data_IF_260428514912
#
_entry.id   IF_260428514912
#
_cell.length_a   1.000
_cell.length_b   1.000
_cell.length_c   1.000
_cell.angle_alpha   90.00
_cell.angle_beta   90.00
_cell.angle_gamma   90.00
#
_symmetry.space_group_name_H-M   'P 1'
#
loop_
_entity.id
_entity.type
_entity.pdbx_description
1 polymer ?
#
# COMPACT_ATOMS: atom_id res chain seq x y z
N UNK A 1 19.16 -23.33 2.71
CA UNK A 1 18.28 -22.64 3.73
C UNK A 1 19.21 -21.24 4.40
N UNK A 2 20.08 -21.47 4.83
CA UNK A 2 21.09 -20.35 5.83
C UNK A 2 21.45 -19.45 4.47
N UNK A 3 21.95 -19.47 2.79
CA UNK A 3 22.26 -18.60 2.56
C UNK A 3 20.95 -18.00 2.12
N UNK A 4 19.58 -17.93 1.97
CA UNK A 4 18.28 -17.75 2.01
C UNK A 4 17.97 -16.76 3.21
N UNK A 5 18.54 -17.11 4.11
CA UNK A 5 18.33 -16.29 5.68
C UNK A 5 19.08 -15.24 5.59
N UNK A 6 20.41 -15.73 5.19
CA UNK A 6 21.79 -14.35 5.32
C UNK A 6 21.27 -13.14 4.24
N UNK A 7 20.92 -13.80 3.23
CA UNK A 7 20.31 -12.72 1.61
C UNK A 7 19.48 -11.95 2.57
N UNK A 8 18.70 -12.47 2.75
CA UNK A 8 17.02 -11.80 3.43
C UNK A 8 17.49 -10.94 4.67
N UNK A 9 18.30 -10.83 5.33
CA UNK A 9 18.88 -10.47 6.75
C UNK A 9 19.26 -9.01 6.11
N UNK A 10 20.54 -9.17 5.13
CA UNK A 10 21.55 -8.40 4.68
C UNK A 10 20.58 -7.19 3.73
N UNK A 11 19.60 -7.70 2.97
CA UNK A 11 18.96 -6.79 2.12
C UNK A 11 18.16 -6.17 3.05
N UNK A 12 16.96 -6.58 4.23
CA UNK A 12 16.16 -5.74 4.89
C UNK A 12 17.64 -4.88 5.82
N UNK A 13 18.64 -4.98 6.37
CA UNK A 13 19.64 -4.33 6.92
C UNK A 13 20.17 -2.98 6.08
N UNK A 14 20.53 -3.43 4.74
CA UNK A 14 20.62 -2.62 3.42
C UNK A 14 19.61 -1.72 3.71
N UNK A 15 18.38 -1.89 3.22
CA UNK A 15 17.18 -1.23 3.08
C UNK A 15 16.79 -0.22 4.01
N UNK A 16 17.13 -0.75 5.03
CA UNK A 16 16.99 -0.26 6.63
C UNK A 16 17.68 1.34 6.75
N UNK A 17 18.60 0.94 6.76
CA UNK A 17 19.98 1.50 6.89
C UNK A 17 20.06 2.87 5.83
N UNK A 18 19.91 2.29 4.59
CA UNK A 18 19.77 3.80 3.47
C UNK A 18 18.57 4.38 3.85
N UNK A 19 17.72 3.93 4.23
CA UNK A 19 16.08 4.48 4.20
C UNK A 19 16.09 5.60 5.65
N UNK A 20 17.03 4.98 6.37
CA UNK A 20 17.26 5.74 7.64
C UNK A 20 18.65 7.37 7.26
N UNK A 21 19.50 6.94 6.14
CA UNK A 21 19.96 7.91 5.97
C UNK A 21 19.66 8.75 5.28
N UNK A 22 18.39 8.58 4.15
CA UNK A 22 17.74 9.61 3.10
C UNK A 22 16.77 10.43 4.45
N UNK A 23 16.07 9.49 5.16
CA UNK A 23 15.41 10.47 6.43
C UNK A 23 15.80 11.19 6.74
N UNK A 24 17.26 11.02 7.87
CA UNK A 24 17.81 12.13 8.26
C UNK A 24 18.39 13.19 7.25
N UNK A 25 18.97 13.09 6.02
CA UNK A 25 19.05 13.62 5.28
C UNK A 25 18.01 15.03 4.89
N UNK A 26 17.05 14.37 4.55
CA UNK A 26 15.48 15.19 4.47
C UNK A 26 14.81 15.78 5.84
N UNK A 27 15.58 15.20 6.90
CA UNK A 27 14.64 16.07 7.88
C UNK A 27 15.76 17.04 7.95
N UNK A 28 16.95 17.03 7.81
CA UNK A 28 18.75 18.00 8.03
C UNK A 28 18.03 19.24 6.99
N UNK A 29 17.78 19.08 5.68
CA UNK A 29 17.58 20.11 4.61
C UNK A 29 15.96 20.45 5.04
N UNK A 30 14.93 19.83 5.86
CA UNK A 30 13.71 20.51 5.96
C UNK A 30 14.17 21.51 6.94
N UNK A 31 14.99 21.29 7.94
CA UNK A 31 15.06 22.33 9.42
C UNK A 31 15.55 23.15 8.18
N UNK A 32 16.77 23.34 8.01
CA UNK A 32 17.62 24.05 7.43
C UNK A 32 16.83 25.13 6.21
N UNK A 33 15.73 24.89 5.78
CA UNK A 33 14.85 25.65 4.64
C UNK A 33 13.93 25.88 5.66
N UNK A 34 13.40 25.75 6.28
CA UNK A 34 12.63 26.08 7.62
C UNK A 34 13.15 27.45 8.29
N UNK A 35 14.52 27.56 8.51
CA UNK A 35 15.75 28.81 9.12
C UNK A 35 15.49 29.77 8.64
N UNK A 36 15.45 29.51 6.69
CA UNK A 36 15.13 30.82 5.94
C UNK A 36 14.21 31.47 5.44
N UNK A 37 13.18 30.74 6.06
CA UNK A 37 11.29 31.09 5.57
C UNK A 37 11.39 32.28 6.39
N UNK A 38 11.04 32.95 5.98
CA UNK A 38 9.79 34.56 6.33
C UNK A 38 9.03 34.30 7.64
N UNK A 39 9.04 34.94 8.44
CA UNK A 39 7.87 35.61 9.43
C UNK A 39 6.43 35.22 8.93
N UNK A 40 6.62 35.89 7.67
CA UNK A 40 4.86 35.62 6.76
C UNK A 40 4.57 34.21 6.79
N UNK A 41 5.51 33.09 6.82
CA UNK A 41 4.96 32.02 6.47
C UNK A 41 4.90 31.03 7.84
N UNK A 42 5.06 31.78 9.43
CA UNK A 42 5.09 31.26 9.89
C UNK A 42 3.74 31.66 11.12
N UNK A 43 2.92 32.92 10.07
CA UNK A 43 1.82 33.04 10.64
C UNK A 43 1.04 32.92 9.88
N UNK A 44 0.99 32.08 8.56
CA UNK A 44 -0.09 31.33 7.76
C UNK A 44 -0.06 29.85 8.09
N UNK A 45 1.36 29.33 8.48
CA UNK A 45 1.13 28.19 9.05
C UNK A 45 0.88 27.58 10.46
N UNK A 46 0.29 26.86 10.76
CA UNK A 46 -0.14 26.11 12.14
C UNK A 46 1.64 25.46 12.59
N UNK A 47 1.91 25.72 14.15
CA UNK A 47 3.41 25.40 14.18
C UNK A 47 3.46 23.67 14.01
N UNK A 48 2.30 23.48 14.61
CA UNK A 48 1.84 21.66 14.65
C UNK A 48 1.85 21.04 13.50
N UNK A 49 1.21 21.84 12.36
CA UNK A 49 1.67 21.07 10.84
C UNK A 49 3.05 20.84 10.26
N UNK A 50 3.70 22.50 10.74
CA UNK A 50 5.56 22.15 10.60
C UNK A 50 5.92 21.16 11.52
N UNK A 51 5.69 20.95 12.32
CA UNK A 51 6.43 19.65 13.17
C UNK A 51 5.92 18.00 12.64
N UNK A 52 4.64 18.49 12.03
CA UNK A 52 4.01 17.03 11.77
C UNK A 52 4.90 16.75 10.08
N UNK A 53 4.79 17.71 9.51
CA UNK A 53 5.31 17.83 7.66
C UNK A 53 7.32 17.30 8.83
N UNK A 54 7.96 17.58 9.17
CA UNK A 54 9.26 17.25 9.61
C UNK A 54 9.75 15.91 10.50
N UNK A 55 8.55 15.59 11.08
CA UNK A 55 8.66 14.11 11.86
C UNK A 55 7.68 13.28 10.95
N UNK A 56 6.06 13.29 11.02
CA UNK A 56 5.63 12.13 10.60
C UNK A 56 5.73 11.38 9.13
N UNK A 57 5.59 12.81 8.51
CA UNK A 57 5.43 12.92 6.87
C UNK A 57 6.85 12.00 6.42
N UNK A 58 8.30 12.79 7.17
CA UNK A 58 9.45 12.44 6.66
C UNK A 58 9.76 10.76 7.33
N UNK A 59 9.06 10.17 8.53
CA UNK A 59 9.16 8.88 8.74
C UNK A 59 7.89 8.31 7.34
N UNK A 60 6.70 8.49 6.83
CA UNK A 60 6.27 7.27 5.90
C UNK A 60 7.27 7.62 4.61
N UNK A 61 7.93 8.79 4.54
CA UNK A 61 8.91 8.30 3.39
C UNK A 61 9.35 7.27 3.63
N UNK A 62 10.27 6.75 4.86
CA UNK A 62 10.91 6.19 5.71
C UNK A 62 10.47 5.02 5.28
N UNK A 63 9.22 4.47 5.85
CA UNK A 63 8.54 3.32 5.39
C UNK A 63 8.00 2.88 4.19
N UNK A 64 8.04 3.62 3.49
CA UNK A 64 7.59 3.46 1.81
C UNK A 64 9.18 3.09 1.39
N UNK A 65 10.25 3.75 1.76
CA UNK A 65 11.46 3.21 1.22
C UNK A 65 12.27 1.84 1.65
N UNK A 66 12.04 1.66 2.90
CA UNK A 66 12.14 0.12 3.82
C UNK A 66 11.17 -0.87 3.68
N UNK A 67 10.16 -0.54 3.40
CA UNK A 67 8.98 -1.41 3.03
C UNK A 67 8.34 -1.90 2.01
N UNK A 68 7.87 -0.59 1.29
CA UNK A 68 7.20 -0.77 -0.41
C UNK A 68 8.08 -0.92 -0.85
N UNK A 69 9.53 -0.50 -1.09
CA UNK A 69 10.71 -0.41 -2.12
C UNK A 69 11.46 -1.26 -1.84
N UNK A 70 11.79 -1.76 -0.96
CA UNK A 70 12.50 -3.55 -0.64
C UNK A 70 11.37 -4.31 -1.10
N UNK A 71 10.04 -4.61 -0.67
CA UNK A 71 9.30 -5.48 -0.86
C UNK A 71 9.12 -5.71 -2.56
N UNK A 72 8.92 -4.33 -3.24
CA UNK A 72 8.63 -4.16 -4.90
C UNK A 72 10.02 -4.84 -5.51
N UNK A 73 11.21 -4.22 -5.23
CA UNK A 73 12.14 -4.87 -5.69
C UNK A 73 12.66 -6.36 -5.33
N UNK A 74 12.40 -6.56 -4.32
CA UNK A 74 12.33 -8.46 -3.90
C UNK A 74 11.65 -9.46 -4.85
N UNK A 75 10.37 -8.82 -4.33
CA UNK A 75 8.70 -9.52 -5.46
C UNK A 75 9.44 -9.28 -6.83
N UNK A 76 10.20 -8.38 -7.41
CA UNK A 76 10.40 -7.82 -8.97
C UNK A 76 11.55 -9.30 -9.06
N UNK A 77 12.41 -9.23 -8.53
CA UNK A 77 13.82 -10.02 -8.23
C UNK A 77 13.46 -11.40 -8.30
N UNK A 78 12.76 -11.66 -7.44
CA UNK A 78 11.61 -13.39 -7.58
C UNK A 78 11.02 -13.61 -8.59
N UNK A 79 10.11 -12.66 -8.96
CA UNK A 79 9.24 -12.79 -10.36
C UNK A 79 10.36 -13.30 -11.77
N UNK A 80 11.52 -12.52 -11.93
CA UNK A 80 12.23 -12.83 -13.10
C UNK A 80 13.17 -14.24 -12.56
N UNK A 81 13.85 -13.93 -11.94
CA UNK A 81 14.13 -15.35 -11.38
C UNK A 81 13.36 -16.68 -11.65
N UNK A 82 12.27 -16.64 -10.94
CA UNK A 82 11.57 -18.21 -10.98
C UNK A 82 10.96 -18.17 -12.48
N UNK A 83 10.38 -16.70 -12.93
CA UNK A 83 10.36 -17.16 -14.58
C UNK A 83 11.48 -17.49 -15.47
N UNK A 84 12.81 -17.19 -15.50
CA UNK A 84 13.97 -17.73 -15.99
C UNK A 84 14.36 -18.99 -15.73
N UNK A 85 14.27 -19.37 -14.27
CA UNK A 85 14.20 -20.89 -14.09
C UNK A 85 13.11 -21.84 -14.67
N UNK A 86 12.00 -21.39 -14.44
CA UNK A 86 10.73 -22.39 -15.22
C UNK A 86 10.88 -22.23 -16.74
N UNK A 87 11.41 -21.69 -17.26
CA UNK A 87 11.81 -21.80 -18.67
C UNK A 87 13.10 -22.40 -18.60
N UNK A 88 14.29 -22.26 -17.94
CA UNK A 88 14.93 -23.22 -18.44
C UNK A 88 14.89 -24.67 -17.99
N UNK A 89 13.72 -25.09 -16.94
CA UNK A 89 13.29 -26.55 -17.02
C UNK A 89 12.30 -27.09 -17.49
N UNK A 90 11.22 -26.36 -18.35
CA UNK A 90 10.41 -26.37 -19.24
C UNK A 90 9.65 -25.71 -19.58
N UNK A 91 10.16 -24.99 -21.14
CA UNK A 91 9.71 -23.59 -21.46
C UNK A 91 7.99 -24.01 -22.31
N UNK A 92 8.16 -25.28 -22.48
CA UNK A 92 6.31 -25.97 -23.15
C UNK A 92 5.61 -25.74 -22.63
N UNK A 93 5.83 -26.36 -20.89
CA UNK A 93 4.64 -26.08 -19.61
C UNK A 93 4.71 -24.69 -19.57
N UNK A 94 5.73 -23.76 -19.10
CA UNK A 94 6.20 -22.04 -18.89
C UNK A 94 5.16 -21.40 -19.74
N UNK A 95 5.19 -22.07 -20.90
CA UNK A 95 4.28 -21.07 -21.97
C UNK A 95 2.60 -21.48 -21.73
N UNK A 96 2.29 -22.62 -21.22
CA UNK A 96 0.95 -22.94 -20.75
C UNK A 96 0.18 -22.08 -19.39
N UNK A 97 1.17 -21.88 -18.79
CA UNK A 97 1.23 -21.32 -17.42
C UNK A 97 1.33 -19.83 -17.65
N UNK A 98 2.13 -19.05 -18.87
CA UNK A 98 2.03 -17.47 -19.21
C UNK A 98 0.59 -16.90 -19.08
N UNK A 99 -0.60 -17.25 -19.99
CA UNK A 99 -1.52 -16.62 -20.01
C UNK A 99 -2.40 -16.97 -18.79
N UNK A 100 -2.35 -17.26 -17.30
CA UNK A 100 -2.59 -16.54 -16.14
C UNK A 100 -2.08 -15.29 -15.96
N UNK A 101 -1.02 -14.93 -16.01
CA UNK A 101 -0.33 -13.38 -15.90
C UNK A 101 -1.18 -11.90 -16.44
N UNK A 102 -1.53 -12.38 -17.70
CA UNK A 102 -2.31 -11.29 -17.69
C UNK A 102 -4.20 -11.61 -17.34
N UNK A 103 -4.77 -12.67 -16.87
CA UNK A 103 -5.30 -13.42 -16.03
C UNK A 103 -5.70 -12.27 -14.57
N UNK A 104 -4.76 -12.58 -13.74
CA UNK A 104 -4.27 -12.45 -12.76
C UNK A 104 -4.35 -10.55 -12.92
N UNK A 105 -3.83 -10.08 -13.60
CA UNK A 105 -3.25 -8.45 -13.38
C UNK A 105 -4.81 -7.71 -13.87
N UNK A 106 -5.72 -8.62 -15.09
CA UNK A 106 -7.23 -8.04 -15.05
C UNK A 106 -7.91 -8.21 -13.84
N UNK A 107 -7.70 -9.61 -13.08
CA UNK A 107 -8.33 -9.90 -11.57
C UNK A 107 -7.93 -8.71 -10.55
N UNK A 108 -7.01 -8.28 -10.69
CA UNK A 108 -6.40 -7.07 -9.81
C UNK A 108 -6.99 -5.99 -10.30
N UNK A 109 -6.66 -5.62 -11.83
CA UNK A 109 -7.38 -4.03 -11.75
C UNK A 109 -9.18 -4.30 -11.84
N UNK A 110 -9.70 -4.91 -11.59
CA UNK A 110 -11.26 -5.55 -11.66
C UNK A 110 -11.81 -5.34 -10.25
N UNK A 111 -10.61 -5.93 -8.95
CA UNK A 111 -10.69 -5.38 -7.84
C UNK A 111 -10.62 -4.34 -7.44
N UNK A 112 -9.60 -3.82 -7.71
CA UNK A 112 -9.23 -2.29 -7.76
C UNK A 112 -10.43 -1.11 -8.05
N UNK A 113 -10.88 -1.79 -8.81
CA UNK A 113 -11.96 -0.96 -9.53
C UNK A 113 -13.08 -1.03 -8.79
N UNK A 114 -13.58 -1.89 -7.99
CA UNK A 114 -14.24 -2.49 -7.45
C UNK A 114 -14.87 -1.76 -5.89
N UNK A 115 -13.00 -2.09 -5.23
CA UNK A 115 -12.97 -1.93 -3.57
C UNK A 115 -12.65 -0.60 -3.67
N UNK A 116 -12.45 0.47 -5.01
CA UNK A 116 -11.78 2.00 -4.40
C UNK A 116 -12.78 2.90 -3.98
N UNK A 117 -14.25 2.77 -4.91
CA UNK A 117 -15.50 3.17 -4.94
C UNK A 117 -15.40 2.85 -3.29
N UNK A 118 -16.32 1.49 -2.90
CA UNK A 118 -16.37 1.21 -1.49
C UNK A 118 -15.72 1.94 -0.32
N UNK A 119 -14.21 2.36 -0.69
CA UNK A 119 -13.46 2.46 0.32
C UNK A 119 -13.09 3.95 0.81
N UNK A 120 -13.78 4.59 -0.51
CA UNK A 120 -14.17 5.58 -0.31
C UNK A 120 -15.54 6.35 -0.19
N UNK A 121 -16.56 5.35 -0.06
CA UNK A 121 -17.51 5.68 0.25
C UNK A 121 -17.96 5.12 1.97
N UNK A 122 -17.20 4.49 2.49
CA UNK A 122 -16.95 4.22 3.98
C UNK A 122 -15.72 5.18 4.38
N UNK A 123 -15.27 6.01 3.93
CA UNK A 123 -14.30 6.88 4.39
C UNK A 123 -14.93 8.46 4.51
N UNK A 124 -16.27 8.50 3.33
CA UNK A 124 -16.74 9.82 3.28
C UNK A 124 -17.74 9.37 4.53
N UNK A 125 -18.64 7.97 4.96
CA UNK A 125 -19.24 8.26 5.80
C UNK A 125 -18.89 8.23 7.20
N UNK A 126 -17.63 7.72 7.45
CA UNK A 126 -16.81 8.08 8.49
C UNK A 126 -16.76 9.55 8.66
N UNK A 127 -16.45 10.43 7.77
CA UNK A 127 -16.44 12.01 8.23
C UNK A 127 -17.60 12.71 8.42
N UNK A 128 -18.77 11.96 7.85
CA UNK A 128 -20.17 12.11 8.45
C UNK A 128 -20.33 12.11 9.74
N UNK A 129 -19.71 10.70 10.30
CA UNK A 129 -19.90 10.64 11.94
C UNK A 129 -19.34 11.73 12.35
N UNK A 130 -18.25 12.03 11.74
CA UNK A 130 -16.65 12.65 13.02
C UNK A 130 -18.03 14.29 12.53
N UNK A 131 -18.18 14.52 12.00
CA UNK A 131 -18.73 15.59 11.81
C UNK A 131 -20.22 16.16 12.60
N UNK A 132 -20.97 14.99 12.30
CA UNK A 132 -21.84 14.86 13.21
C UNK A 132 -21.74 15.13 15.10
N UNK A 133 -20.77 14.29 15.12
CA UNK A 133 -20.31 13.78 16.29
C UNK A 133 -20.02 15.19 16.87
N UNK A 134 -18.76 16.45 16.37
CA UNK A 134 -18.68 17.49 16.41
C UNK A 134 -19.82 18.30 16.94
N UNK A 135 -20.80 18.68 15.50
CA UNK A 135 -21.95 19.36 16.08
C UNK A 135 -22.47 18.54 17.23
N UNK A 136 -22.73 17.72 17.44
CA UNK A 136 -23.73 17.41 18.38
C UNK A 136 -22.89 17.96 19.92
N UNK A 137 -21.55 17.50 19.97
CA UNK A 137 -20.81 18.24 21.47
C UNK A 137 -20.72 19.22 21.54
N UNK A 138 -20.23 20.17 20.62
CA UNK A 138 -20.95 21.92 20.60
C UNK A 138 -22.33 22.09 20.90
N UNK A 139 -22.74 21.35 20.37
CA UNK A 139 -24.63 21.98 20.57
C UNK A 139 -25.15 21.19 21.82
N UNK A 140 -24.60 20.76 22.81
CA UNK A 140 -25.16 19.69 23.45
C UNK A 140 -26.49 20.25 24.40
N UNK A 141 -25.20 21.82 24.80
CA UNK A 141 -26.68 22.23 25.90
C UNK A 141 -27.13 22.80 25.14
N UNK A 142 -27.30 22.93 23.75
CA UNK A 142 -29.04 23.27 23.01
C UNK A 142 -29.92 21.96 22.93
N UNK A 143 -29.01 20.64 22.80
CA UNK A 143 -29.61 19.39 22.51
C UNK A 143 -30.30 18.92 23.90
N UNK A 144 -29.93 19.25 25.10
CA UNK A 144 -30.49 19.01 26.07
C UNK A 144 -31.44 20.07 26.78
N UNK A 145 -31.53 21.69 26.32
CA UNK A 145 -32.60 22.01 26.76
C UNK A 145 -33.79 22.44 26.14
N UNK A 146 -33.82 21.51 24.59
CA UNK A 146 -35.24 21.59 23.66
C UNK A 146 -35.44 20.28 24.13
N UNK A 147 -34.73 19.00 24.34
CA UNK A 147 -35.19 17.39 24.57
C UNK A 147 -34.69 17.10 23.50
N UNK A 148 -34.00 16.99 22.76
CA UNK A 148 -33.51 16.23 21.32
C UNK A 148 -33.15 15.56 21.36
N UNK A 149 -32.68 14.82 22.32
CA UNK A 149 -31.73 13.42 22.72
C UNK A 149 -31.80 12.62 21.78
N UNK A 150 -32.97 11.94 21.86
CA UNK A 150 -33.64 10.95 20.96
C UNK A 150 -33.31 10.97 19.27
N UNK A 151 -34.01 12.45 18.80
CA UNK A 151 -33.94 12.83 17.22
C UNK A 151 -32.26 12.96 17.02
N UNK A 152 -31.67 13.06 17.80
CA UNK A 152 -29.73 13.03 17.35
C UNK A 152 -29.28 11.50 17.47
N UNK A 153 -29.65 10.78 18.23
CA UNK A 153 -29.61 9.58 18.38
C UNK A 153 -30.28 8.73 17.11
N UNK A 154 -31.71 8.92 17.03
CA UNK A 154 -32.00 8.20 15.49
C UNK A 154 -30.73 8.77 14.20
N UNK A 155 -31.03 9.93 14.07
CA UNK A 155 -30.32 10.66 13.01
C UNK A 155 -28.65 9.70 12.97
N UNK A 156 -27.99 9.95 14.20
CA UNK A 156 -26.83 9.29 14.23
C UNK A 156 -26.82 7.90 13.86
N UNK A 157 -27.91 6.93 14.38
CA UNK A 157 -28.04 5.64 13.84
C UNK A 157 -28.22 5.33 12.74
N UNK A 158 -28.99 6.20 12.05
CA UNK A 158 -28.83 5.45 10.40
C UNK A 158 -27.32 6.53 10.13
N UNK A 159 -26.90 7.48 10.17
CA UNK A 159 -25.49 7.54 9.10
C UNK A 159 -24.26 6.47 9.56
N UNK A 160 -24.46 5.84 11.16
CA UNK A 160 -23.59 4.63 11.23
C UNK A 160 -24.19 3.43 11.15
N UNK A 161 -25.20 3.48 10.72
CA UNK A 161 -25.84 2.06 9.38
C UNK A 161 -25.63 2.31 8.44
N UNK A 162 -25.12 3.42 7.55
CA UNK A 162 -24.85 3.05 6.24
C UNK A 162 -23.21 3.39 6.57
N UNK A 163 -22.58 3.79 7.22
CA UNK A 163 -21.06 3.18 7.32
C UNK A 163 -21.26 1.99 7.42
N UNK A 164 -21.51 1.04 8.45
CA UNK A 164 -21.74 -0.73 8.47
C UNK A 164 -22.06 -1.21 7.20
N UNK A 165 -23.07 -0.59 6.51
CA UNK A 165 -23.19 -1.31 5.13
C UNK A 165 -22.12 -1.41 4.30
N UNK A 166 -21.49 0.11 3.99
CA UNK A 166 -20.34 0.35 2.88
C UNK A 166 -19.08 -0.72 3.69
N UNK A 167 -19.08 -0.89 4.97
CA UNK A 167 -17.58 -1.43 5.24
C UNK A 167 -17.85 -2.57 4.98
N UNK A 168 -19.08 -3.41 5.44
CA UNK A 168 -19.34 -4.43 5.33
C UNK A 168 -19.60 -5.22 3.80
N UNK A 169 -19.68 -4.18 2.54
CA UNK A 169 -19.71 -4.33 1.43
C UNK A 169 -18.31 -4.52 0.89
N UNK A 170 -17.52 -3.34 1.37
CA UNK A 170 -16.00 -3.35 1.15
C UNK A 170 -15.06 -4.80 2.05
N UNK A 171 -15.60 -5.35 2.84
CA UNK A 171 -15.08 -6.87 3.44
C UNK A 171 -15.64 -8.05 2.51
N UNK A 172 -16.93 -7.70 1.61
CA UNK A 172 -17.37 -8.98 1.08
C UNK A 172 -16.61 -8.78 -0.13
N UNK A 173 -16.04 -7.57 -1.06
CA UNK A 173 -15.45 -7.63 -2.15
C UNK A 173 -13.73 -8.04 -1.93
N UNK A 174 -13.14 -7.74 -0.60
CA UNK A 174 -11.77 -8.38 -0.22
C UNK A 174 -11.77 -9.86 -0.27
N UNK A 175 -13.02 -10.08 0.66
CA UNK A 175 -13.36 -11.36 1.33
C UNK A 175 -12.98 -12.28 -0.59
N UNK A 176 -14.05 -11.85 -1.22
CA UNK A 176 -14.39 -12.71 -2.34
C UNK A 176 -13.67 -12.44 -3.77
N UNK A 177 -12.90 -11.44 -3.58
CA UNK A 177 -11.96 -11.12 -5.00
C UNK A 177 -10.46 -11.17 -5.22
N UNK A 178 -9.86 -11.05 -3.34
CA UNK A 178 -9.10 -10.97 -3.60
C UNK A 178 -7.87 -12.27 -3.24
N UNK A 179 -8.26 -12.74 -2.10
CA UNK A 179 -7.24 -13.88 -1.63
C UNK A 179 -8.22 -15.11 -2.24
N UNK A 180 -9.73 -15.53 -1.97
CA UNK A 180 -10.44 -16.27 -3.14
C UNK A 180 -10.03 -16.90 -4.59
N UNK A 181 -10.36 -15.28 -4.98
CA UNK A 181 -9.86 -15.20 -6.75
C UNK A 181 -8.82 -16.03 -7.11
N UNK A 182 -7.81 -15.10 -6.57
CA UNK A 182 -6.09 -15.76 -6.58
C UNK A 182 -5.59 -17.05 -6.16
N UNK A 183 -6.26 -17.58 -5.33
CA UNK A 183 -6.30 -18.80 -4.73
C UNK A 183 -6.58 -20.14 -6.07
N UNK A 184 -7.77 -20.04 -6.41
CA UNK A 184 -8.75 -20.24 -7.68
C UNK A 184 -7.80 -20.44 -8.89
N UNK A 185 -7.18 -19.01 -8.90
CA UNK A 185 -6.42 -18.65 -10.73
C UNK A 185 -5.16 -19.83 -10.28
N UNK A 186 -4.62 -19.63 -8.90
CA UNK A 186 -3.41 -20.90 -8.85
C UNK A 186 -3.49 -22.83 -8.74
N UNK A 187 -5.23 -22.70 -8.11
CA UNK A 187 -5.25 -24.17 -8.43
C UNK A 187 -5.68 -24.50 -9.47
N UNK A 188 -6.07 -23.58 -10.28
CA UNK A 188 -6.64 -24.00 -12.04
C UNK A 188 -4.87 -24.30 -12.83
N UNK A 189 -3.95 -23.08 -12.29
CA UNK A 189 -2.33 -23.40 -12.47
C UNK A 189 -1.84 -24.81 -12.22
N UNK A 190 -2.91 -24.91 -10.90
CA UNK A 190 -1.91 -26.39 -10.95
C UNK A 190 -2.25 -27.90 -11.56
N UNK A 191 -3.98 -27.36 -11.55
CA UNK A 191 -4.65 -28.30 -12.90
C UNK A 191 -3.88 -28.32 -14.11
N UNK A 192 -3.64 -27.19 -14.67
CA UNK A 192 -2.60 -27.46 -16.31
C UNK A 192 -1.72 -27.81 -15.96
N UNK A 193 -0.79 -28.13 -14.83
CA UNK A 193 0.88 -28.55 -14.47
C UNK A 193 0.45 -29.94 -14.47
N UNK A 194 -0.76 -30.38 -13.80
CA UNK A 194 -0.98 -31.91 -13.33
C UNK A 194 -1.60 -32.77 -14.76
N UNK A 195 -2.16 -31.64 -15.37
CA UNK A 195 -2.91 -32.70 -16.93
C UNK A 195 -1.91 -32.45 -17.90
N UNK A 196 -1.12 -31.66 -18.03
CA UNK A 196 0.48 -31.33 -19.10
C UNK A 196 0.95 -32.49 -18.66
N UNK A 197 1.38 -33.20 -17.65
CA UNK A 197 2.23 -34.32 -17.04
C UNK A 197 1.70 -35.19 -16.92
N UNK A 198 0.39 -35.44 -17.19
CA UNK A 198 -0.71 -36.41 -17.14
C UNK A 198 -0.85 -37.04 -18.39
N UNK A 199 -0.95 -35.83 -19.50
CA UNK A 199 -0.60 -36.24 -21.26
C UNK A 199 0.43 -36.34 -21.88
N UNK A 200 1.53 -35.72 -20.90
CA UNK A 200 2.52 -36.44 -21.58
C UNK A 200 3.84 -37.54 -20.28
N UNK A 201 3.23 -38.24 -20.01
CA UNK A 201 3.51 -39.70 -18.87
C UNK A 201 4.44 -40.23 -19.50
N UNK A 202 4.14 -40.57 -20.90
CA UNK A 202 5.23 -41.42 -22.03
C UNK A 202 6.47 -41.22 -22.04
N UNK A 203 6.70 -39.99 -21.85
CA UNK A 203 8.45 -39.28 -21.45
C UNK A 203 9.16 -39.39 -20.60
N UNK A 204 10.05 -40.09 -20.64
CA UNK A 204 10.58 -40.72 -19.15
C UNK A 204 11.56 -39.26 -18.73
N UNK A 205 11.35 -38.31 -19.24
CA UNK A 205 11.72 -36.92 -18.80
C UNK A 205 11.38 -36.67 -17.50
N UNK A 206 9.72 -36.86 -17.36
CA UNK A 206 9.36 -36.39 -16.10
C UNK A 206 9.43 -37.43 -14.87
N UNK A 207 9.69 -36.32 -13.80
CA UNK A 207 9.87 -36.50 -12.42
C UNK A 207 9.26 -36.14 -11.75
N UNK A 208 8.88 -37.05 -10.75
CA UNK A 208 8.10 -36.08 -9.33
C UNK A 208 8.87 -34.66 -8.81
N UNK A 209 10.01 -34.75 -8.69
CA UNK A 209 10.54 -33.46 -8.49
C UNK A 209 10.06 -32.18 -9.75
N UNK A 210 10.18 -32.38 -10.83
CA UNK A 210 9.51 -31.25 -11.90
C UNK A 210 8.32 -30.71 -11.47
N UNK A 211 7.81 -31.67 -11.04
CA UNK A 211 6.20 -31.52 -10.66
C UNK A 211 5.91 -30.64 -9.78
N UNK A 212 6.42 -30.88 -8.16
CA UNK A 212 6.90 -30.29 -6.96
C UNK A 212 7.50 -29.05 -7.49
N UNK A 213 8.52 -28.70 -8.28
CA UNK A 213 9.31 -27.63 -8.44
C UNK A 213 8.11 -26.68 -9.65
N UNK A 214 7.37 -27.00 -10.20
CA UNK A 214 6.49 -26.19 -10.98
C UNK A 214 5.46 -25.66 -10.46
N UNK A 215 4.76 -26.63 -9.02
CA UNK A 215 4.04 -26.08 -8.12
C UNK A 215 4.34 -25.09 -7.32
N UNK A 216 5.97 -25.30 -6.90
CA UNK A 216 6.12 -24.00 -6.22
C UNK A 216 6.82 -22.79 -7.01
N UNK A 217 7.11 -22.44 -8.13
CA UNK A 217 7.29 -21.83 -8.94
C UNK A 217 5.95 -20.63 -9.03
N UNK A 218 4.66 -22.04 -9.79
CA UNK A 218 4.09 -21.36 -9.70
C UNK A 218 2.88 -20.53 -8.54
N UNK A 219 3.13 -21.06 -7.31
CA UNK A 219 3.13 -20.03 -6.11
C UNK A 219 3.83 -18.77 -6.05
N UNK A 220 5.16 -18.80 -5.89
CA UNK A 220 6.11 -17.76 -6.41
C UNK A 220 6.33 -16.61 -7.41
N UNK A 221 5.21 -16.92 -8.22
CA UNK A 221 5.16 -16.20 -9.86
C UNK A 221 3.48 -15.41 -8.90
N UNK A 222 2.58 -15.66 -8.01
CA UNK A 222 1.45 -15.60 -7.85
C UNK A 222 1.61 -14.47 -6.70
N UNK A 223 2.61 -14.66 -5.48
CA UNK A 223 2.73 -13.75 -4.69
C UNK A 223 3.52 -12.30 -5.02
N UNK A 224 4.01 -12.10 -5.97
CA UNK A 224 4.69 -10.91 -6.11
C UNK A 224 3.71 -9.85 -6.31
N UNK A 225 2.30 -10.53 -7.22
CA UNK A 225 1.16 -9.45 -7.72
C UNK A 225 0.37 -9.43 -6.40
N UNK A 226 0.22 -10.07 -5.57
CA UNK A 226 -0.49 -9.83 -4.29
C UNK A 226 -0.06 -9.14 -3.64
N UNK A 227 1.62 -8.59 -3.01
CA UNK A 227 2.00 -7.89 -2.49
C UNK A 227 2.06 -6.31 -3.03
N UNK A 228 2.22 -6.27 -4.10
CA UNK A 228 2.07 -5.24 -4.83
C UNK A 228 0.70 -4.29 -4.62
N UNK A 229 -0.20 -5.10 -4.74
CA UNK A 229 -2.14 -4.85 -4.39
C UNK A 229 -1.65 -4.29 -3.04
N UNK A 230 -1.38 -5.07 -1.87
CA UNK A 230 -1.26 -4.93 -0.53
C UNK A 230 -0.11 -3.61 -0.13
N UNK A 231 0.55 -3.48 -0.84
CA UNK A 231 1.44 -2.22 -0.57
C UNK A 231 1.10 -0.71 -1.26
N UNK A 232 0.16 -1.21 -1.83
CA UNK A 232 -0.42 -0.01 -2.88
C UNK A 232 -0.85 1.47 -2.13
N UNK A 233 -1.87 0.79 -0.99
CA UNK A 233 -2.17 2.13 0.31
C UNK A 233 -1.38 2.91 0.66
N UNK A 234 -0.39 2.18 1.19
CA UNK A 234 1.19 2.52 1.88
C UNK A 234 1.80 3.33 0.73
N UNK A 235 2.19 3.07 -0.65
CA UNK A 235 2.60 3.91 -1.29
C UNK A 235 1.96 5.18 -1.63
N UNK A 236 0.50 5.37 -1.86
CA UNK A 236 -0.23 6.40 -1.87
C UNK A 236 0.06 7.50 -0.60
N UNK A 237 -0.29 6.85 0.08
CA UNK A 237 -0.16 7.94 1.67
C UNK A 237 1.43 8.55 1.85
N UNK A 238 2.37 7.46 1.51
CA UNK A 238 3.54 7.98 1.76
C UNK A 238 3.95 9.02 0.64
N UNK A 239 3.48 9.00 -0.41
CA UNK A 239 3.87 9.78 -1.73
C UNK A 239 3.05 11.08 -1.41
N UNK A 240 1.50 11.29 -0.96
CA UNK A 240 1.26 12.55 -0.37
C UNK A 240 1.99 13.00 0.57
N UNK A 241 2.88 12.56 1.52
CA UNK A 241 3.53 12.95 2.67
C UNK A 241 4.77 13.25 1.74
N UNK A 242 5.35 12.74 1.24
CA UNK A 242 6.40 12.85 0.40
C UNK A 242 6.40 14.63 -0.19
N UNK A 243 5.06 14.42 -0.98
CA UNK A 243 4.89 15.92 -1.74
C UNK A 243 4.64 16.88 -0.24
N UNK A 244 4.33 16.84 0.56
CA UNK A 244 4.15 17.88 1.86
C UNK A 244 5.55 18.02 1.88
N UNK A 245 6.22 17.05 2.60
CA UNK A 245 7.67 17.08 2.72
C UNK A 245 8.81 17.93 1.92
N UNK A 246 8.81 17.83 0.42
CA UNK A 246 9.14 18.84 -0.82
C UNK A 246 8.66 19.95 -0.88
N UNK A 247 7.14 20.21 -0.28
CA UNK A 247 6.64 21.14 -0.30
C UNK A 247 7.40 22.55 0.70
N UNK A 248 7.72 22.30 1.93
CA UNK A 248 8.33 22.76 2.69
C UNK A 248 9.94 22.81 2.16
N UNK A 249 10.81 21.89 1.59
CA UNK A 249 11.84 21.90 1.07
C UNK A 249 11.81 22.97 -0.17
N UNK A 250 10.90 22.83 -0.69
CA UNK A 250 11.00 23.88 -2.28
C UNK A 250 10.11 25.36 -1.70
N UNK A 251 9.63 25.64 -0.73
CA UNK A 251 8.92 26.76 -0.15
C UNK A 251 10.48 28.05 -0.14
N UNK A 252 10.25 28.95 -1.29
CA UNK A 252 11.11 29.88 -1.29
C UNK A 252 10.03 31.39 -1.26
N UNK A 253 10.47 31.49 0.65
CA UNK A 253 9.88 32.95 1.38
C UNK A 253 11.66 33.62 1.15
N UNK A 254 11.12 34.87 0.29
CA UNK A 254 12.31 35.54 0.01
C UNK A 254 11.58 36.76 1.42
N UNK A 255 12.39 36.66 2.39
CA UNK A 255 11.80 37.64 3.42
C UNK A 255 13.01 38.80 2.25
N UNK A 256 13.19 39.71 2.69
CA UNK A 256 14.03 40.76 2.07
C UNK A 256 15.00 40.46 2.69
N UNK A 257 16.58 40.12 2.38
CA UNK A 257 17.92 40.44 2.79
C UNK A 257 18.24 41.74 3.69
N UNK A 258 17.72 40.95 5.00
CA UNK A 258 18.67 42.25 5.88
C UNK A 258 19.61 42.91 5.77
N UNK A 259 19.37 43.89 5.18
CA UNK A 259 20.83 44.52 4.42
C UNK A 259 21.79 45.41 5.79
N UNK A 260 21.84 44.91 6.80
CA UNK A 260 22.44 45.27 7.74
C UNK A 260 24.00 45.28 7.92
N UNK A 261 23.98 46.92 7.52
CA UNK A 261 25.18 47.62 7.94
C UNK A 261 25.58 47.50 9.20
N UNK A 262 26.33 46.95 10.08
CA UNK A 262 26.72 47.29 11.08
C UNK A 262 28.33 47.63 10.60
#
# INVERSE_FOLDING_TARGET
>A
FIGRVLTTFLSQLTFARVSNSIVRDIRLDSFRNLQKLGMSFYDQTAAGSIVSRVTNDTQAVADMFSTVFSSLVSSFLLFLITLVTMFSLDWQLTIWILPFLPIIWFSIKLYRHLSNRLVKMTRQKLSDINVKLSESIEGMRVVQAFRQEKRLTDEFERINGEHLEYANRSVDVNSLFLRPAMTLLQVLAYAVILTFFGLNWRNSAFTAGLIYAFIQYVSQLFQPLIDVTQNFATLQTSTISAARVFEVMDQADNDPKQMGHL
#
